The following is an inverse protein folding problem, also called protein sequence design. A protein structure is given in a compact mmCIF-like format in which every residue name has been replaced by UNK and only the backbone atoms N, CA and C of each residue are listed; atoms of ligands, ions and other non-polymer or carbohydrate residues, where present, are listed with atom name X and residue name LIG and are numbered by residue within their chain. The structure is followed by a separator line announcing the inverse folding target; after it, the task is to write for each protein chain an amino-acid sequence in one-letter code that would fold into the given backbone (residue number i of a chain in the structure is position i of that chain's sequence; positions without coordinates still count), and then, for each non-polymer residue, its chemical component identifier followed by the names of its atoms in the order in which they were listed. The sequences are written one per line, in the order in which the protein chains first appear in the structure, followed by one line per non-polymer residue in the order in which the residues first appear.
data_IF_712182488966
#
_entry.id   IF_712182488966
#
_cell.length_a   1.000
_cell.length_b   1.000
_cell.length_c   1.000
_cell.angle_alpha   90.00
_cell.angle_beta   90.00
_cell.angle_gamma   90.00
#
_symmetry.space_group_name_H-M   'P 1'
#
loop_
_entity.id
_entity.type
_entity.pdbx_description
1 polymer ?
#
# COMPACT_ATOMS: atom_id res chain seq x y z
N UNK A 1 -24.52 19.96 13.66
CA UNK A 1 -24.21 19.43 13.15
C UNK A 1 -24.10 19.29 12.53
N UNK A 2 -24.19 18.32 12.52
CA UNK A 2 -23.79 17.45 11.79
C UNK A 2 -23.76 17.29 10.77
N UNK A 3 -23.42 17.71 9.95
CA UNK A 3 -22.80 17.04 9.21
C UNK A 3 -22.45 16.61 8.57
N UNK A 4 -22.44 17.18 7.91
CA UNK A 4 -21.05 16.53 7.65
C UNK A 4 -21.06 15.46 8.18
N UNK A 5 -21.31 15.11 9.53
CA UNK A 5 -21.30 14.19 10.10
C UNK A 5 -21.43 12.11 9.34
N UNK A 6 -22.44 12.96 8.18
CA UNK A 6 -23.37 11.71 7.99
C UNK A 6 -22.32 11.72 7.12
N UNK A 7 -21.63 12.17 6.20
CA UNK A 7 -20.38 11.42 5.28
C UNK A 7 -19.35 10.98 6.59
N UNK A 8 -18.96 10.93 7.53
CA UNK A 8 -18.06 10.67 8.53
C UNK A 8 -18.80 9.08 8.58
N UNK A 9 -20.15 8.80 9.17
CA UNK A 9 -20.56 8.01 9.50
C UNK A 9 -19.94 6.79 8.08
N UNK A 10 -20.54 7.13 7.26
CA UNK A 10 -20.37 6.26 5.89
C UNK A 10 -18.83 5.99 5.79
N UNK A 11 -17.60 7.10 6.05
CA UNK A 11 -16.49 6.77 6.17
C UNK A 11 -16.20 5.79 7.38
N UNK A 12 -16.93 5.51 8.34
CA UNK A 12 -16.56 4.89 9.64
C UNK A 12 -16.97 3.35 9.13
N UNK A 13 -17.83 3.19 7.97
CA UNK A 13 -18.41 2.28 7.96
C UNK A 13 -17.78 1.16 7.24
N UNK A 14 -17.09 1.78 6.40
CA UNK A 14 -16.29 1.49 4.98
C UNK A 14 -14.72 0.74 5.94
N UNK A 15 -14.84 -0.83 5.59
CA UNK A 15 -13.52 -1.48 6.37
C UNK A 15 -12.30 -0.65 6.01
N UNK A 16 -11.75 -0.15 6.88
CA UNK A 16 -10.54 1.04 6.31
C UNK A 16 -10.66 1.98 6.24
N UNK A 17 -10.67 2.82 7.08
CA UNK A 17 -10.86 4.32 7.00
C UNK A 17 -9.84 4.42 6.39
N UNK A 18 -10.02 5.90 5.40
CA UNK A 18 -9.14 6.65 4.74
C UNK A 18 -7.71 7.02 5.51
N UNK A 19 -7.78 7.55 6.11
CA UNK A 19 -6.46 8.32 7.09
C UNK A 19 -5.87 6.91 8.22
N UNK A 20 -6.48 5.54 8.19
CA UNK A 20 -6.02 4.36 9.02
C UNK A 20 -5.41 3.35 7.84
N UNK A 21 -5.76 4.16 6.34
CA UNK A 21 -4.93 3.00 5.23
C UNK A 21 -3.67 3.81 5.38
N UNK A 22 -3.72 5.30 5.19
CA UNK A 22 -2.18 5.89 5.13
C UNK A 22 -1.44 5.75 6.25
N UNK A 23 -2.43 6.24 7.54
CA UNK A 23 -1.03 5.98 8.61
C UNK A 23 -0.48 4.42 8.67
N UNK A 24 -1.38 2.97 8.04
CA UNK A 24 -0.59 2.00 8.19
C UNK A 24 0.53 2.06 6.98
N UNK A 25 0.12 2.39 6.25
CA UNK A 25 1.21 2.42 4.72
C UNK A 25 1.95 3.76 5.24
N UNK A 26 2.43 4.58 6.00
CA UNK A 26 3.43 5.36 5.98
C UNK A 26 4.46 5.00 6.63
N UNK A 27 4.58 3.38 7.14
CA UNK A 27 5.85 3.03 7.94
C UNK A 27 6.49 2.05 6.88
N UNK A 28 8.08 2.19 6.47
CA UNK A 28 8.10 1.08 5.57
C UNK A 28 7.94 -0.58 5.76
N UNK A 29 8.82 -0.70 7.68
CA UNK A 29 8.28 -2.13 8.21
C UNK A 29 6.71 -2.42 8.00
N UNK A 30 5.84 -2.05 7.63
CA UNK A 30 4.52 -2.16 7.79
C UNK A 30 3.94 -2.63 6.29
N UNK A 31 4.64 -1.92 5.19
CA UNK A 31 4.63 -2.04 3.99
C UNK A 31 5.40 -3.58 3.86
N UNK A 32 6.64 -3.46 4.08
CA UNK A 32 7.09 -5.04 4.27
C UNK A 32 6.26 -5.93 4.45
N UNK A 33 5.60 -5.46 5.89
CA UNK A 33 4.63 -7.11 6.18
C UNK A 33 3.38 -7.07 5.28
N UNK A 34 3.13 -5.92 4.67
CA UNK A 34 2.19 -6.58 3.67
C UNK A 34 2.55 -6.84 2.40
N UNK A 35 4.03 -6.95 2.20
CA UNK A 35 4.30 -7.44 0.76
C UNK A 35 5.29 -8.71 1.34
N UNK A 36 5.23 -9.14 2.40
CA UNK A 36 5.41 -10.70 3.02
C UNK A 36 4.28 -11.45 2.96
N UNK A 37 2.99 -10.70 3.37
CA UNK A 37 1.69 -11.39 3.03
C UNK A 37 0.82 -11.71 2.20
N UNK A 38 1.59 -10.74 0.92
CA UNK A 38 1.17 -10.75 -0.27
C UNK A 38 1.40 -11.83 -0.75
N UNK A 39 2.69 -12.82 -0.52
CA UNK A 39 3.10 -14.28 -0.66
C UNK A 39 1.93 -15.01 -0.42
N UNK A 40 1.17 -15.15 0.77
CA UNK A 40 0.67 -16.18 1.51
C UNK A 40 0.49 -15.34 2.65
N UNK A 41 -0.22 -16.27 3.29
CA UNK A 41 -1.25 -16.37 5.43
C UNK A 41 0.26 -16.36 5.74
N UNK A 42 0.75 -15.98 6.67
CA UNK A 42 1.76 -16.28 7.73
C UNK A 42 1.45 -16.00 9.20
N UNK A 43 2.10 -17.41 9.63
CA UNK A 43 1.88 -17.90 11.44
C UNK A 43 2.35 -16.13 12.21
N UNK A 44 1.81 -15.48 13.02
CA UNK A 44 2.32 -14.89 13.79
C UNK A 44 3.93 -14.78 14.62
N UNK A 45 4.62 -16.05 14.71
CA UNK A 45 5.87 -16.38 14.83
C UNK A 45 6.82 -16.22 13.63
N UNK A 46 6.56 -16.64 12.49
CA UNK A 46 6.74 -16.38 11.23
C UNK A 46 7.32 -14.77 11.16
N UNK A 47 6.19 -13.85 11.24
CA UNK A 47 6.07 -12.64 10.83
C UNK A 47 7.42 -12.03 11.88
N UNK A 48 7.14 -12.62 13.36
CA UNK A 48 7.88 -11.91 14.20
C UNK A 48 9.30 -12.25 13.41
N UNK A 49 9.88 -13.15 13.28
CA UNK A 49 11.20 -13.74 12.97
C UNK A 49 11.40 -12.84 11.29
N UNK A 50 11.10 -12.55 10.66
CA UNK A 50 11.15 -12.06 9.31
C UNK A 50 11.57 -10.66 9.37
N UNK A 51 11.45 -9.79 10.46
CA UNK A 51 11.75 -8.50 10.60
C UNK A 51 12.63 -8.40 11.90
N UNK A 52 13.59 -7.27 11.53
CA UNK A 52 14.55 -7.20 12.97
C UNK A 52 13.88 -5.81 13.49
N UNK A 53 12.87 -6.32 13.99
CA UNK A 53 11.91 -5.31 15.32
C UNK A 53 11.93 -6.09 16.33
N UNK A 54 11.56 -5.23 17.74
CA UNK A 54 11.22 -5.75 18.86
C UNK A 54 9.71 -6.63 18.73
N UNK A 55 9.47 -7.77 19.65
CA UNK A 55 8.06 -7.95 19.13
C UNK A 55 6.99 -7.33 19.43
N UNK A 56 7.18 -6.58 20.69
CA UNK A 56 6.11 -5.31 20.91
C UNK A 56 6.28 -3.98 19.72
N UNK A 57 6.78 -3.91 18.85
CA UNK A 57 6.94 -3.52 17.56
C UNK A 57 6.06 -3.80 16.48
N UNK A 58 6.53 -5.26 16.66
CA UNK A 58 5.89 -6.33 15.47
C UNK A 58 3.91 -5.98 15.72
N UNK A 59 4.09 -6.28 17.23
CA UNK A 59 2.45 -5.99 17.56
C UNK A 59 2.11 -4.49 17.42
N UNK A 60 2.57 -3.74 17.82
CA UNK A 60 2.06 -2.21 16.99
C UNK A 60 1.77 -2.55 15.46
N UNK A 61 2.73 -2.54 14.79
CA UNK A 61 2.91 -2.67 13.51
C UNK A 61 1.55 -3.48 12.87
N UNK A 62 1.38 -4.88 13.48
CA UNK A 62 0.30 -5.60 13.03
C UNK A 62 -1.35 -4.90 13.45
N UNK A 63 -1.50 -4.34 15.25
CA UNK A 63 -2.51 -3.30 15.49
C UNK A 63 -2.88 -2.93 14.47
N UNK A 64 -2.14 -2.11 13.84
CA UNK A 64 -2.21 -0.64 12.90
C UNK A 64 -2.91 -0.91 11.41
N UNK A 65 -2.28 -2.27 11.36
CA UNK A 65 -2.87 -2.59 9.50
C UNK A 65 -3.82 -3.30 9.60
N UNK A 66 -4.69 -4.33 10.90
CA UNK A 66 -5.44 -4.61 11.52
C UNK A 66 -6.81 -3.58 11.88
N UNK A 67 -6.13 -2.21 12.30
CA UNK A 67 -7.39 -0.88 12.48
C UNK A 67 -7.94 -0.63 10.67
N UNK A 68 -6.71 -0.52 10.18
CA UNK A 68 -6.86 0.00 8.96
C UNK A 68 -8.02 -1.30 8.11
N UNK A 69 -7.79 -2.47 8.72
CA UNK A 69 -8.67 -3.80 7.66
C UNK A 69 -7.78 -3.94 6.59
N UNK A 70 -6.84 -3.58 6.81
CA UNK A 70 -5.10 -4.43 5.52
C UNK A 70 -4.99 -5.93 5.96
N UNK A 71 -4.84 -6.16 6.93
CA UNK A 71 -4.68 -7.52 7.53
C UNK A 71 -5.84 -8.42 8.44
N UNK A 72 -6.50 -9.62 8.13
CA UNK A 72 -6.87 -9.74 8.99
C UNK A 72 -6.13 -11.30 9.80
N UNK A 73 -6.68 -11.25 11.36
CA UNK A 73 -6.32 -12.08 11.78
C UNK A 73 -7.39 -13.71 11.82
N UNK A 74 -6.61 -14.85 11.78
CA UNK A 74 -7.78 -16.05 12.43
C UNK A 74 -6.91 -16.51 13.03
N UNK A 75 -7.24 -18.07 14.00
CA UNK A 75 -7.10 -18.77 14.58
C UNK A 75 -6.92 -20.17 13.61
N UNK A 76 -6.01 -21.08 13.71
CA UNK A 76 -5.67 -22.26 13.27
C UNK A 76 -4.56 -23.24 14.29
N UNK A 77 -5.84 -24.12 15.09
CA UNK A 77 -4.85 -24.46 16.64
C UNK A 77 -4.91 -23.43 17.44
N UNK A 78 -3.22 -23.77 17.62
CA UNK A 78 -3.09 -22.60 18.83
C UNK A 78 -1.91 -21.43 17.87
N UNK A 79 -2.30 -21.25 16.83
CA UNK A 79 -1.49 -20.58 15.73
C UNK A 79 -2.50 -19.16 15.36
N UNK A 80 -1.75 -18.10 15.50
CA UNK A 80 -2.27 -16.89 14.88
C UNK A 80 -1.89 -16.92 13.66
N UNK A 81 -3.31 -16.54 12.41
CA UNK A 81 -2.56 -16.41 10.99
C UNK A 81 -2.79 -15.12 10.74
N UNK A 82 -1.63 -14.61 10.04
CA UNK A 82 -2.68 -13.44 9.63
C UNK A 82 -2.50 -13.10 7.78
N UNK A 83 -3.49 -12.72 7.64
CA UNK A 83 -3.96 -12.85 6.06
C UNK A 83 -4.35 -11.31 5.42
N UNK A 84 -3.79 -11.07 4.40
CA UNK A 84 -3.57 -9.47 3.25
C UNK A 84 -4.72 -9.61 2.80
N UNK A 85 -5.46 -8.42 3.34
CA UNK A 85 -6.43 -8.24 2.84
C UNK A 85 -6.90 -6.73 2.05
N UNK A 86 -6.90 -6.81 0.73
CA UNK A 86 -5.94 -5.47 0.09
C UNK A 86 -7.49 -5.09 -0.18
N UNK A 87 -8.73 -5.36 -0.07
CA UNK A 87 -9.58 -4.26 -0.49
C UNK A 87 -9.63 -2.52 -0.29
N UNK A 88 -9.16 -2.46 0.86
CA UNK A 88 -8.75 -0.91 1.71
C UNK A 88 -7.80 -0.07 0.83
N UNK A 89 -6.61 -0.81 0.10
CA UNK A 89 -5.81 -0.08 -0.98
C UNK A 89 -6.34 0.64 -1.68
N UNK A 90 -8.03 -0.26 -2.50
CA UNK A 90 -8.52 0.43 -3.52
C UNK A 90 -9.31 2.01 -3.08
N UNK A 91 -9.01 2.39 -2.17
CA UNK A 91 -9.34 3.71 -1.87
C UNK A 91 -8.17 4.61 -2.56
N UNK A 92 -6.68 4.01 -2.06
CA UNK A 92 -5.59 5.00 -2.19
C UNK A 92 -5.36 4.57 -3.49
N UNK A 93 -5.87 3.90 -4.85
CA UNK A 93 -5.90 3.72 -5.83
C UNK A 93 -6.49 4.37 -6.35
N UNK A 94 -7.85 5.02 -6.11
CA UNK A 94 -8.88 5.80 -6.78
C UNK A 94 -8.13 7.23 -6.20
N UNK A 95 -7.59 7.63 -5.09
CA UNK A 95 -7.03 8.71 -4.84
C UNK A 95 -6.41 9.11 -6.10
N UNK A 96 -5.30 8.29 -6.15
CA UNK A 96 -3.78 8.02 -6.72
C UNK A 96 -4.28 8.45 -8.60
N UNK A 97 -5.74 7.84 -8.74
CA UNK A 97 -6.12 7.98 -10.31
C UNK A 97 -6.33 9.34 -10.58
N UNK A 98 -6.40 10.54 -9.70
CA UNK A 98 -6.64 11.80 -10.16
C UNK A 98 -4.88 12.40 -10.52
N UNK A 99 -3.98 11.57 -9.92
CA UNK A 99 -2.89 12.18 -10.12
C UNK A 99 -2.07 11.79 -11.44
N UNK A 100 -2.71 10.42 -11.81
CA UNK A 100 -1.90 9.76 -12.61
C UNK A 100 -2.11 10.13 -14.27
N UNK A 101 -2.80 10.94 -14.47
CA UNK A 101 -2.68 11.83 -15.50
C UNK A 101 -1.67 12.72 -15.61
N UNK A 102 -1.23 13.09 -14.61
CA UNK A 102 -0.31 14.27 -14.59
C UNK A 102 1.05 13.51 -15.08
N UNK A 103 1.17 12.05 -14.19
CA UNK A 103 2.86 11.19 -14.70
C UNK A 103 2.52 11.06 -15.79
N UNK A 104 1.44 10.44 -16.21
CA UNK A 104 1.65 9.62 -17.49
C UNK A 104 1.55 11.27 -18.39
N UNK A 105 1.20 11.79 -18.68
CA UNK A 105 1.26 12.83 -20.22
C UNK A 105 2.84 13.11 -19.49
N UNK A 106 3.49 13.32 -18.47
CA UNK A 106 4.72 14.08 -18.39
C UNK A 106 5.85 12.70 -18.52
N UNK A 107 5.56 11.76 -18.50
CA UNK A 107 6.37 10.52 -18.69
C UNK A 107 6.51 10.43 -20.35
N UNK A 108 5.51 10.41 -20.78
CA UNK A 108 5.46 10.37 -22.33
C UNK A 108 5.63 11.66 -23.02
N UNK A 109 5.88 12.69 -22.59
CA UNK A 109 6.51 13.97 -23.26
C UNK A 109 7.85 13.31 -22.73
N UNK A 110 8.46 12.92 -21.33
CA UNK A 110 10.04 13.02 -21.64
C UNK A 110 10.86 11.54 -22.66
N UNK A 111 9.43 10.42 -22.49
CA UNK A 111 9.79 9.17 -23.23
C UNK A 111 10.16 9.58 -25.07
N UNK A 112 9.24 10.68 -25.50
CA UNK A 112 8.97 11.05 -26.61
C UNK A 112 10.37 12.12 -26.92
N UNK A 113 10.58 12.81 -25.91
CA UNK A 113 11.67 13.26 -26.09
C UNK A 113 13.11 12.58 -26.12
N UNK A 114 13.16 12.00 -25.27
CA UNK A 114 14.58 11.10 -25.29
C UNK A 114 14.51 10.34 -26.72
N UNK A 115 13.43 9.65 -27.05
CA UNK A 115 13.24 8.99 -28.73
C UNK A 115 13.85 10.17 -29.84
N UNK A 116 13.52 11.53 -29.76
CA UNK A 116 13.84 11.99 -30.52
C UNK A 116 15.21 12.26 -30.13
N UNK A 117 15.47 12.47 -29.23
CA UNK A 117 17.21 12.79 -29.15
C UNK A 117 17.93 11.12 -29.45
N UNK A 118 17.51 10.15 -29.28
CA UNK A 118 18.52 8.96 -29.61
C UNK A 118 17.99 8.97 -31.26
N UNK A 119 16.82 9.11 -32.09
CA UNK A 119 17.35 9.28 -33.08
C UNK A 119 18.12 10.45 -33.98
N UNK A 120 18.63 11.55 -33.33
CA UNK A 120 19.22 12.41 -33.82
C UNK A 120 20.74 11.82 -33.83
N UNK A 121 21.17 11.48 -32.21
CA UNK A 121 22.31 10.53 -32.28
C UNK A 121 22.83 9.48 -33.21
N UNK A 122 21.67 8.84 -33.83
CA UNK A 122 22.16 7.27 -34.44
C UNK A 122 22.09 8.03 -36.10
N UNK A 123 21.52 9.25 -35.93
CA UNK A 123 21.44 9.48 -37.33
C UNK A 123 23.12 10.09 -37.68
N UNK A 124 23.20 10.83 -37.01
CA UNK A 124 24.93 11.63 -36.80
C UNK A 124 25.56 10.31 -36.65
N UNK A 125 25.81 9.07 -36.03
CA UNK A 125 26.36 8.25 -36.08
C UNK A 125 26.76 7.59 -36.92
N UNK A 126 25.48 7.43 -37.99
CA UNK A 126 25.44 6.69 -39.04
C UNK A 126 26.21 7.46 -40.68
N UNK A 127 26.26 9.00 -40.04
CA UNK A 127 27.24 9.55 -41.07
C UNK A 127 28.46 9.14 -41.09
#
# INVERSE_FOLDING_TARGET
MRHRSVTYTSARTSPGNFADVFQALADPTRRAMLDLLRRGSQPAGHIAHAFPVSRPAISKHLRLLRRAHLVREHREGRNRIYDLHPEPLRAVDSWIEHYRRFWSTRLSKEAEHARKMQGSRKREATK
#
